data_IF_009466716901
#
_entry.id   IF_009466716901
#
_cell.length_a   1.000
_cell.length_b   1.000
_cell.length_c   1.000
_cell.angle_alpha   90.00
_cell.angle_beta   90.00
_cell.angle_gamma   90.00
#
_symmetry.space_group_name_H-M   'P 1'
#
loop_
_entity.id
_entity.type
_entity.pdbx_description
1 polymer ?
#
# COMPACT_ATOMS: atom_id res chain seq x y z
N UNK A 1 1.87 0.20 -13.42
CA UNK A 1 1.20 -0.27 -12.12
C UNK A 1 -0.10 -0.31 -12.17
N UNK A 2 -0.94 -1.74 -12.02
CA UNK A 2 -1.87 -1.96 -12.54
C UNK A 2 -2.82 -1.78 -11.05
N UNK A 3 -4.08 -0.99 -10.94
CA UNK A 3 -4.89 -0.12 -9.89
C UNK A 3 -5.89 -1.51 -10.35
N UNK A 4 -6.53 -2.07 -9.04
CA UNK A 4 -7.78 -2.44 -9.10
C UNK A 4 -8.82 -1.35 -8.32
N UNK A 5 -9.73 -2.05 -7.47
CA UNK A 5 -10.89 -1.49 -6.69
C UNK A 5 -10.34 -1.05 -5.89
N UNK A 6 -10.25 0.26 -5.00
CA UNK A 6 -9.95 0.87 -3.44
C UNK A 6 -10.82 0.80 -2.96
N UNK A 7 -10.61 0.49 -1.62
CA UNK A 7 -12.04 0.40 -0.59
C UNK A 7 -11.22 1.55 0.26
N UNK A 8 -12.54 2.30 1.57
CA UNK A 8 -11.54 2.86 2.40
C UNK A 8 -12.19 2.72 3.72
N UNK A 9 -12.25 2.21 4.44
CA UNK A 9 -12.47 1.89 5.76
C UNK A 9 -12.61 2.62 7.43
N UNK A 10 -13.84 2.33 8.25
CA UNK A 10 -13.43 3.08 9.21
C UNK A 10 -12.79 2.24 10.18
N UNK A 11 -11.97 1.31 9.92
CA UNK A 11 -11.34 0.28 10.95
C UNK A 11 -9.41 1.04 10.84
N UNK A 12 -9.22 1.58 12.33
CA UNK A 12 -7.60 1.28 12.34
C UNK A 12 -6.27 0.64 11.78
N UNK A 13 -5.62 0.67 10.82
CA UNK A 13 -4.72 -0.44 10.96
C UNK A 13 -3.89 -0.23 11.69
N UNK A 14 -3.29 -1.75 12.20
CA UNK A 14 -2.41 -2.15 12.84
C UNK A 14 -1.34 -0.97 13.35
N UNK A 15 -0.69 -0.72 12.48
CA UNK A 15 0.29 0.56 12.28
C UNK A 15 0.09 1.56 12.84
N UNK A 16 -1.02 2.10 12.93
CA UNK A 16 -2.23 3.49 13.52
C UNK A 16 -2.04 3.04 14.96
N UNK A 17 -1.48 2.42 15.40
CA UNK A 17 -1.44 2.14 17.45
C UNK A 17 -0.46 3.48 17.36
N UNK A 18 -1.27 5.21 17.76
CA UNK A 18 -1.06 6.13 18.85
C UNK A 18 -0.28 5.25 19.91
N UNK A 19 0.84 5.55 20.45
CA UNK A 19 1.29 5.53 21.99
C UNK A 19 0.07 5.75 23.00
N UNK A 20 -0.71 4.94 23.89
CA UNK A 20 -1.66 5.37 24.98
C UNK A 20 -1.32 6.10 25.60
N UNK A 21 -1.74 7.26 26.19
CA UNK A 21 -1.44 8.21 26.77
C UNK A 21 -2.26 7.57 28.05
N UNK A 22 -1.32 7.22 29.38
CA UNK A 22 -2.19 6.89 30.30
C UNK A 22 -2.53 5.98 30.84
N UNK A 23 -1.86 4.62 31.18
CA UNK A 23 -1.44 3.70 32.70
C UNK A 23 -0.84 3.46 33.56
N UNK A 24 -0.82 4.19 34.74
CA UNK A 24 0.28 4.79 35.41
C UNK A 24 0.63 3.16 36.19
N UNK A 25 1.09 3.24 36.71
CA UNK A 25 2.20 2.10 37.50
C UNK A 25 3.47 1.75 37.28
N UNK A 26 4.75 2.00 37.37
CA UNK A 26 5.67 1.60 36.89
C UNK A 26 5.63 -0.11 37.91
N UNK A 27 6.38 -1.25 36.74
CA UNK A 27 5.98 -2.69 36.75
C UNK A 27 7.32 -2.50 38.80
N UNK A 28 6.77 -3.58 39.85
CA UNK A 28 7.02 -3.85 40.93
C UNK A 28 8.56 -4.37 40.37
N UNK A 29 9.99 -4.37 41.56
CA UNK A 29 10.81 -5.42 40.71
C UNK A 29 10.63 -6.74 41.01
N UNK A 30 9.64 -7.18 41.94
CA UNK A 30 9.28 -8.54 41.72
C UNK A 30 8.49 -8.91 40.37
N UNK A 31 7.96 -8.50 39.43
CA UNK A 31 7.06 -8.16 38.49
C UNK A 31 8.17 -8.61 37.43
N UNK A 32 9.11 -7.55 37.18
CA UNK A 32 10.32 -7.72 36.37
C UNK A 32 11.19 -9.20 36.46
N UNK A 33 11.28 -9.50 37.66
CA UNK A 33 12.06 -10.79 37.33
C UNK A 33 11.36 -11.97 37.40
N UNK A 34 9.76 -11.96 37.31
CA UNK A 34 8.96 -13.15 37.07
C UNK A 34 8.94 -12.86 35.77
N UNK A 35 8.68 -12.20 34.51
CA UNK A 35 9.00 -11.72 33.83
C UNK A 35 10.20 -12.43 32.66
N UNK A 36 11.25 -13.00 33.51
CA UNK A 36 12.90 -13.10 32.95
C UNK A 36 12.32 -14.61 32.89
N UNK A 37 11.52 -15.62 33.93
CA UNK A 37 11.43 -16.88 34.41
C UNK A 37 10.18 -17.87 33.84
N UNK A 38 9.39 -16.89 32.79
CA UNK A 38 8.19 -17.28 31.86
C UNK A 38 8.68 -16.96 30.84
N UNK A 39 9.26 -17.42 29.48
CA UNK A 39 8.06 -17.02 28.21
C UNK A 39 7.07 -16.92 27.75
N UNK A 40 6.66 -15.59 28.25
CA UNK A 40 5.19 -15.23 27.89
C UNK A 40 5.33 -14.81 26.65
N UNK A 41 4.99 -15.90 25.57
CA UNK A 41 4.62 -15.45 24.47
C UNK A 41 3.05 -14.81 24.24
N UNK A 42 2.99 -13.28 24.84
CA UNK A 42 1.62 -12.62 24.71
C UNK A 42 1.10 -13.28 23.01
N UNK A 43 -0.03 -13.72 23.12
CA UNK A 43 -0.88 -13.88 22.11
C UNK A 43 -0.98 -12.30 21.28
N UNK A 44 -0.59 -12.47 20.24
CA UNK A 44 -0.43 -11.24 19.28
C UNK A 44 -1.97 -10.40 19.54
N UNK A 45 -2.28 -9.07 19.61
CA UNK A 45 -3.24 -8.50 19.32
C UNK A 45 -3.92 -8.71 18.16
N UNK A 46 -5.23 -8.75 18.22
CA UNK A 46 -5.96 -9.12 16.80
C UNK A 46 -5.77 -8.90 15.64
N UNK A 47 -6.14 -9.45 15.01
CA UNK A 47 -5.97 -9.59 13.35
C UNK A 47 -6.25 -8.15 12.83
N UNK A 48 -6.22 -7.44 12.03
CA UNK A 48 -7.19 -6.05 11.65
C UNK A 48 -8.39 -6.85 10.89
N UNK A 49 -9.02 -5.67 11.85
CA UNK A 49 -10.30 -5.90 11.06
C UNK A 49 -10.65 -4.37 10.50
N UNK A 50 -11.16 -4.33 9.01
CA UNK A 50 -11.85 -3.44 8.53
C UNK A 50 -13.03 -2.50 8.79
N UNK A 51 -13.73 -2.85 9.27
CA UNK A 51 -15.06 -2.14 9.98
C UNK A 51 -16.07 -1.82 8.62
N UNK A 52 -17.19 -0.93 8.57
CA UNK A 52 -17.49 -0.46 7.42
C UNK A 52 -16.53 0.16 6.63
N UNK A 53 -17.22 -0.02 4.84
CA UNK A 53 -16.78 0.40 4.30
C UNK A 53 -17.34 1.74 3.97
N UNK A 54 -16.74 2.64 3.91
CA UNK A 54 -16.92 4.46 3.91
C UNK A 54 -17.00 4.99 2.28
N UNK A 55 -15.96 4.31 1.34
CA UNK A 55 -15.90 4.68 0.03
C UNK A 55 -15.25 3.10 -0.62
N UNK A 56 -15.45 3.92 -1.93
CA UNK A 56 -15.16 2.85 -3.21
C UNK A 56 -14.73 3.67 -4.47
N UNK A 57 -13.20 3.22 -5.01
CA UNK A 57 -13.19 3.41 -6.25
C UNK A 57 -13.58 2.43 -6.93
N UNK A 58 -14.34 2.04 -8.27
CA UNK A 58 -14.69 0.63 -8.79
C UNK A 58 -13.93 0.21 -10.00
N UNK A 59 -13.45 1.61 -10.77
CA UNK A 59 -12.77 0.83 -11.69
C UNK A 59 -11.65 1.10 -11.83
N UNK A 60 -11.52 -0.21 -12.54
CA UNK A 60 -9.64 -0.90 -12.46
C UNK A 60 -9.32 -0.02 -13.43
N UNK A 61 -7.73 0.68 -13.45
CA UNK A 61 -6.87 1.24 -14.03
C UNK A 61 -5.28 0.59 -14.14
N UNK A 62 -4.59 1.41 -14.87
CA UNK A 62 -3.35 1.44 -14.90
C UNK A 62 -2.40 2.49 -14.92
N UNK A 63 -1.36 2.84 -14.05
CA UNK A 63 -0.62 4.36 -14.29
C UNK A 63 1.07 3.93 -14.45
N UNK A 64 1.49 5.62 -14.88
CA UNK A 64 2.71 5.07 -14.75
C UNK A 64 3.30 6.01 -13.40
N UNK A 65 3.92 5.28 -12.96
CA UNK A 65 4.57 5.89 -11.01
C UNK A 65 5.13 6.97 -11.79
N UNK A 66 5.99 7.36 -12.84
CA UNK A 66 7.23 8.09 -13.03
C UNK A 66 6.53 9.41 -13.68
N UNK A 67 5.14 9.60 -14.22
CA UNK A 67 4.50 10.66 -14.62
C UNK A 67 3.70 11.57 -13.49
N UNK A 68 4.37 11.42 -12.35
CA UNK A 68 3.98 12.15 -11.10
C UNK A 68 2.48 11.71 -11.00
N UNK A 69 1.60 12.60 -10.41
CA UNK A 69 0.39 12.80 -9.92
C UNK A 69 -0.98 12.56 -11.25
N UNK A 70 -1.50 11.51 -11.44
CA UNK A 70 -2.07 10.91 -12.02
C UNK A 70 -3.92 10.93 -11.63
N UNK A 71 -4.71 11.55 -12.40
CA UNK A 71 -6.41 11.27 -11.71
C UNK A 71 -6.29 9.85 -12.20
N UNK A 72 -7.39 9.24 -11.27
CA UNK A 72 -7.99 8.03 -11.40
C UNK A 72 -9.60 8.27 -11.63
N UNK A 73 -10.47 7.39 -12.18
CA UNK A 73 -11.82 7.22 -11.82
C UNK A 73 -12.37 8.11 -10.48
N UNK A 74 -13.41 8.68 -10.31
CA UNK A 74 -14.39 8.91 -9.69
C UNK A 74 -14.46 7.48 -8.30
N UNK A 75 -14.56 7.92 -7.04
CA UNK A 75 -15.16 7.21 -5.71
C UNK A 75 -16.30 7.83 -5.61
N UNK A 76 -16.93 6.69 -4.86
CA UNK A 76 -18.25 7.02 -3.95
C UNK A 76 -17.84 7.13 -2.76
N UNK A 77 -18.67 7.86 -1.89
CA UNK A 77 -18.19 7.27 -0.46
C UNK A 77 -19.27 8.07 0.29
N UNK A 78 -19.38 7.59 1.65
CA UNK A 78 -20.51 7.78 2.09
C UNK A 78 -19.91 8.38 3.65
N UNK A 79 -20.46 9.56 4.31
CA UNK A 79 -19.83 10.21 5.35
C UNK A 79 -19.78 9.46 6.75
N UNK A 80 -18.53 9.69 7.25
CA UNK A 80 -17.77 8.98 8.21
C UNK A 80 -16.50 8.92 8.80
N UNK A 81 -16.27 8.27 9.00
CA UNK A 81 -14.18 8.16 9.48
C UNK A 81 -14.23 7.50 9.37
N UNK A 82 -12.94 7.52 8.27
CA UNK A 82 -12.05 6.80 7.17
C UNK A 82 -10.55 6.68 8.38
N UNK A 83 -9.82 5.29 8.58
CA UNK A 83 -8.83 5.45 9.01
C UNK A 83 -7.90 4.39 8.29
N UNK A 84 -8.41 3.69 7.62
CA UNK A 84 -7.50 2.61 6.85
C UNK A 84 -8.30 2.31 5.21
N UNK A 85 -7.43 1.59 4.39
CA UNK A 85 -7.89 1.41 2.76
C UNK A 85 -7.17 -0.48 2.86
N UNK A 86 -8.00 -0.71 1.52
CA UNK A 86 -7.44 -2.06 0.72
C UNK A 86 -7.32 -1.19 -0.25
N UNK A 87 -6.03 -1.42 -0.92
CA UNK A 87 -5.21 -1.37 -2.65
C UNK A 87 -5.26 -3.04 -2.92
N UNK A 88 -5.94 -2.93 -3.70
CA UNK A 88 -5.95 -4.06 -4.96
C UNK A 88 -5.40 -3.85 -6.01
N UNK A 89 -4.67 -4.72 -6.65
CA UNK A 89 -3.79 -4.95 -7.70
C UNK A 89 -5.19 -4.87 -8.85
N UNK A 90 -4.98 -4.33 -9.84
CA UNK A 90 -5.63 -4.97 -11.15
C UNK A 90 -5.68 -6.10 -12.39
N UNK A 91 -6.49 -7.23 -11.92
CA UNK A 91 -5.79 -8.26 -12.90
C UNK A 91 -7.03 -8.80 -13.26
N UNK A 92 -6.89 -9.20 -14.75
CA UNK A 92 -5.98 -8.68 -15.33
C UNK A 92 -5.98 -7.33 -15.43
N UNK A 93 -4.39 -6.68 -15.83
CA UNK A 93 -4.47 -5.26 -16.31
C UNK A 93 -5.50 -4.90 -17.06
N UNK A 94 -5.51 -2.93 -16.63
CA UNK A 94 -6.52 -2.74 -17.04
C UNK A 94 -6.15 -0.77 -17.75
N UNK A 95 -6.86 -0.31 -18.40
CA UNK A 95 -6.36 0.85 -18.61
C UNK A 95 -5.40 1.16 -19.74
N UNK A 96 -4.26 2.74 -19.53
CA UNK A 96 -3.50 2.76 -20.67
C UNK A 96 -2.18 2.28 -20.59
N UNK A 97 -1.82 1.23 -19.45
CA UNK A 97 -0.97 0.44 -19.56
C UNK A 97 -0.70 -0.88 -19.46
N UNK A 98 -2.09 -1.32 -19.80
CA UNK A 98 -2.20 -2.60 -19.72
C UNK A 98 -1.55 -3.66 -20.80
N UNK A 99 -0.68 -2.90 -21.82
CA UNK A 99 0.03 -4.03 -22.98
C UNK A 99 0.82 -3.95 -22.30
N UNK A 100 1.64 -2.44 -21.86
CA UNK A 100 3.10 -2.64 -21.01
C UNK A 100 3.32 -3.75 -20.01
N UNK A 101 2.31 -3.57 -18.90
CA UNK A 101 2.36 -4.62 -18.05
C UNK A 101 2.44 -5.67 -18.08
N UNK A 102 1.92 -6.51 -19.54
CA UNK A 102 2.20 -7.49 -20.08
C UNK A 102 1.67 -8.72 -19.23
N UNK A 103 0.74 -8.52 -18.73
CA UNK A 103 -0.30 -9.63 -17.99
C UNK A 103 0.11 -9.52 -16.33
N UNK A 104 1.35 -8.79 -16.08
CA UNK A 104 1.71 -8.14 -15.05
C UNK A 104 1.20 -7.35 -13.83
N UNK A 105 0.73 -7.43 -12.48
CA UNK A 105 0.26 -6.28 -12.35
C UNK A 105 1.53 -5.31 -11.31
N UNK A 106 2.56 -5.15 -11.61
CA UNK A 106 3.55 -4.72 -11.13
C UNK A 106 4.67 -4.73 -12.60
N UNK A 107 5.21 -3.66 -13.09
CA UNK A 107 6.83 -3.58 -13.82
C UNK A 107 6.77 -2.49 -13.42
N UNK A 108 8.53 -3.02 -12.78
CA UNK A 108 9.51 -1.03 -12.66
C UNK A 108 11.23 -1.74 -13.62
N UNK A 109 11.75 -0.85 -13.80
CA UNK A 109 12.80 -0.95 -13.74
C UNK A 109 13.36 -0.01 -13.11
N UNK A 110 14.83 -0.45 -12.82
CA UNK A 110 15.67 0.65 -11.74
C UNK A 110 17.30 -0.02 -11.71
N UNK A 111 17.63 0.97 -11.09
CA UNK A 111 19.41 0.98 -10.95
C UNK A 111 19.82 0.84 -9.84
N UNK A 112 20.26 -0.39 -9.12
CA UNK A 112 20.99 -0.56 -7.55
C UNK A 112 22.72 -0.56 -8.13
N UNK A 113 23.06 0.67 -6.60
CA UNK A 113 24.46 0.98 -6.67
C UNK A 113 25.04 0.80 -5.14
N UNK A 114 25.84 0.40 -5.54
CA UNK A 114 26.94 0.12 -3.62
C UNK A 114 28.31 0.00 -4.26
N UNK A 115 28.90 1.00 -3.50
CA UNK A 115 30.41 1.06 -4.49
C UNK A 115 30.71 1.62 -5.58
N UNK A 116 31.39 0.70 -6.58
CA UNK A 116 31.75 0.58 -7.63
C UNK A 116 30.74 -0.37 -8.64
N UNK A 117 29.94 -1.17 -7.96
CA UNK A 117 28.78 -2.37 -8.53
C UNK A 117 27.95 -1.40 -8.90
N UNK A 118 27.26 -1.70 -10.20
CA UNK A 118 25.87 -1.18 -10.64
C UNK A 118 24.86 -2.14 -11.28
N UNK A 119 23.88 -2.50 -10.85
CA UNK A 119 22.71 -3.69 -11.36
C UNK A 119 21.98 -2.98 -11.43
N UNK A 120 21.90 -2.76 -12.89
CA UNK A 120 20.34 -2.12 -13.95
C UNK A 120 19.23 -3.50 -13.85
N UNK A 121 18.19 -4.00 -13.42
CA UNK A 121 17.47 -4.65 -13.06
C UNK A 121 15.78 -3.89 -13.75
N UNK A 122 15.04 -5.19 -13.81
CA UNK A 122 13.42 -5.50 -14.17
C UNK A 122 13.08 -6.32 -13.17
N UNK A 123 11.84 -5.58 -11.98
CA UNK A 123 11.75 -6.30 -10.98
C UNK A 123 9.74 -6.36 -11.79
N UNK A 124 9.17 -7.23 -12.12
CA UNK A 124 7.75 -7.63 -12.19
C UNK A 124 7.15 -8.68 -10.99
N UNK A 125 6.01 -8.26 -10.80
CA UNK A 125 5.01 -9.42 -10.19
C UNK A 125 3.44 -10.13 -10.89
N UNK A 126 3.23 -10.84 -10.70
CA UNK A 126 1.82 -11.47 -11.30
C UNK A 126 0.77 -11.44 -10.36
N UNK A 127 -0.83 -11.48 -10.57
CA UNK A 127 -1.32 -11.23 -9.17
C UNK A 127 -1.21 -12.79 -8.42
N UNK A 128 -0.83 -13.67 -8.96
CA UNK A 128 -0.68 -14.88 -7.59
C UNK A 128 0.68 -14.66 -6.96
N UNK A 129 1.58 -13.78 -7.59
CA UNK A 129 2.67 -13.46 -6.52
C UNK A 129 2.18 -12.39 -5.21
N UNK A 130 1.22 -11.75 -5.59
CA UNK A 130 0.81 -10.81 -4.12
C UNK A 130 -0.29 -11.23 -3.84
N UNK A 131 -1.33 -12.14 -4.18
CA UNK A 131 -1.71 -13.20 -3.16
C UNK A 131 -2.19 -12.79 -1.54
N UNK A 132 -3.19 -12.12 -1.16
CA UNK A 132 -3.09 -12.55 0.16
C UNK A 132 -3.26 -13.86 0.59
N UNK A 133 -2.47 -14.21 1.50
CA UNK A 133 -2.29 -15.86 1.85
C UNK A 133 -4.15 -16.12 2.67
N UNK A 134 -4.28 -15.14 3.13
CA UNK A 134 -5.91 -15.32 3.70
C UNK A 134 -6.96 -15.23 2.80
N UNK A 135 -7.14 -14.18 1.96
CA UNK A 135 -8.02 -14.07 1.13
C UNK A 135 -8.19 -14.85 -0.46
N UNK A 136 -7.04 -15.17 -0.83
CA UNK A 136 -6.38 -15.20 -2.17
C UNK A 136 -6.47 -14.43 -2.98
N UNK A 137 -7.30 -13.06 -2.70
CA UNK A 137 -7.12 -12.17 -3.59
C UNK A 137 -5.66 -11.10 -3.41
N UNK A 138 -5.30 -10.47 -5.00
CA UNK A 138 -4.27 -10.10 -5.05
C UNK A 138 -4.48 -8.76 -4.46
N UNK A 139 -4.40 -8.36 -3.08
CA UNK A 139 -5.14 -7.16 -2.69
C UNK A 139 -4.15 -6.40 -0.59
N UNK A 140 -3.53 -5.36 -0.40
CA UNK A 140 -3.14 -5.53 0.20
C UNK A 140 -4.20 -4.67 1.85
N UNK A 141 -4.59 -5.06 2.70
CA UNK A 141 -5.44 -4.70 3.34
C UNK A 141 -5.18 -3.80 4.83
N UNK A 142 -5.67 -2.88 5.27
CA UNK A 142 -5.09 -2.15 6.16
C UNK A 142 -4.01 -0.97 5.62
N UNK A 143 -3.99 -0.67 4.81
CA UNK A 143 -3.22 0.48 4.34
C UNK A 143 -3.52 1.98 5.00
N UNK A 144 -2.43 2.28 4.75
CA UNK A 144 -2.70 3.50 5.87
C UNK A 144 -3.87 4.74 5.28
N UNK A 145 -4.58 5.10 5.84
CA UNK A 145 -5.18 5.85 5.84
C UNK A 145 -5.68 7.16 6.63
N UNK A 146 -4.77 8.75 6.10
CA UNK A 146 -4.93 9.73 7.28
C UNK A 146 -6.59 9.71 7.64
N UNK A 147 -6.64 9.58 9.36
CA UNK A 147 -7.68 9.67 9.79
C UNK A 147 -8.60 10.78 9.85
N UNK A 148 -9.84 10.78 9.06
CA UNK A 148 -10.40 11.84 8.49
C UNK A 148 -11.87 11.63 8.69
N UNK A 149 -12.58 12.32 9.25
CA UNK A 149 -14.37 12.41 8.91
C UNK A 149 -14.55 12.78 7.44
N UNK A 150 -15.00 12.10 6.51
CA UNK A 150 -15.45 12.47 5.07
C UNK A 150 -16.92 12.93 5.18
N UNK A 151 -17.28 14.22 5.35
CA UNK A 151 -18.55 14.82 5.10
C UNK A 151 -18.84 15.86 3.88
N UNK A 152 -18.16 15.38 2.67
CA UNK A 152 -18.63 16.12 1.22
C UNK A 152 -17.87 16.03 0.18
N UNK A 153 -17.81 16.01 -0.83
CA UNK A 153 -17.14 15.94 -1.90
C UNK A 153 -15.53 16.22 -1.66
N UNK A 154 -14.68 15.56 -2.73
CA UNK A 154 -13.10 16.01 -2.56
C UNK A 154 -12.10 14.95 -2.94
N UNK A 155 -10.93 15.07 -3.03
CA UNK A 155 -10.55 14.14 -3.79
C UNK A 155 -9.54 13.39 -2.30
N UNK A 156 -9.48 11.78 -2.52
CA UNK A 156 -8.54 10.73 -2.25
C UNK A 156 -7.34 10.81 -3.04
N UNK A 157 -6.38 10.96 -2.63
CA UNK A 157 -5.06 10.72 -3.02
C UNK A 157 -3.95 9.39 -2.66
N UNK A 158 -3.89 8.69 -3.23
CA UNK A 158 -2.87 7.54 -3.17
C UNK A 158 -1.64 7.00 -3.49
N UNK A 159 -0.74 7.70 -2.35
CA UNK A 159 -0.05 7.60 -2.71
C UNK A 159 0.89 5.91 -2.63
N UNK A 160 1.77 5.88 -3.55
CA UNK A 160 2.59 4.49 -3.58
C UNK A 160 4.10 5.06 -3.36
N UNK A 161 4.76 4.24 -2.44
CA UNK A 161 6.07 4.17 -2.17
C UNK A 161 7.21 2.98 -2.62
N UNK A 162 7.35 2.76 -4.01
CA UNK A 162 8.61 2.11 -4.52
C UNK A 162 9.41 1.85 -3.65
N UNK A 163 10.29 2.75 -2.82
CA UNK A 163 11.48 2.50 -2.16
C UNK A 163 10.97 1.22 -1.01
N UNK A 164 9.83 0.74 -0.74
CA UNK A 164 9.18 0.10 0.21
C UNK A 164 8.96 -1.34 -0.68
N UNK A 165 8.71 -1.04 -1.87
CA UNK A 165 8.43 -2.37 -2.78
C UNK A 165 10.46 -3.12 -2.66
N UNK A 166 11.35 -2.14 -2.71
CA UNK A 166 12.40 -2.58 -2.81
C UNK A 166 13.87 -2.36 -1.30
N UNK A 167 12.62 -2.65 -0.29
CA UNK A 167 13.67 -2.22 0.64
C UNK A 167 14.18 -3.77 1.27
N UNK A 168 14.01 -5.05 0.38
CA UNK A 168 14.43 -6.02 1.00
C UNK A 168 14.56 -6.78 -0.09
N UNK A 169 14.96 -6.24 -1.42
CA UNK A 169 15.56 -6.60 -2.51
C UNK A 169 17.31 -7.16 -2.25
N UNK A 170 17.80 -8.21 -2.21
CA UNK A 170 18.78 -8.24 -2.28
C UNK A 170 19.43 -7.85 -3.60
N UNK A 171 19.82 -6.79 -4.16
CA UNK A 171 20.53 -6.48 -5.04
C UNK A 171 21.82 -6.95 -5.66
N UNK A 172 22.84 -7.78 -5.01
CA UNK A 172 24.05 -8.02 -5.49
C UNK A 172 23.93 -9.68 -6.07
N UNK A 173 22.51 -10.27 -5.56
CA UNK A 173 22.06 -11.54 -6.25
C UNK A 173 21.26 -11.52 -7.49
N UNK A 174 21.54 -10.47 -8.06
CA UNK A 174 20.44 -9.95 -9.44
C UNK A 174 22.16 -10.07 -10.57
N UNK A 175 21.65 -10.76 -11.76
CA UNK A 175 22.61 -10.36 -12.81
C UNK A 175 23.25 -9.40 -13.39
N UNK A 176 24.27 -9.65 -13.36
CA UNK A 176 24.93 -8.31 -14.47
C UNK A 176 24.02 -8.13 -15.50
N UNK A 177 23.18 -7.25 -15.66
CA UNK A 177 22.63 -7.05 -17.21
C UNK A 177 23.82 -6.75 -18.07
N UNK A 178 23.72 -6.86 -19.67
CA UNK A 178 24.65 -6.60 -20.84
C UNK A 178 24.10 -5.54 -21.32
N UNK A 179 25.34 -4.87 -21.52
CA UNK A 179 25.22 -3.67 -22.38
C UNK A 179 23.88 -2.97 -21.82
N UNK A 180 23.47 -2.51 -20.67
CA UNK A 180 22.62 -1.69 -20.06
C UNK A 180 21.29 -2.10 -20.34
N UNK A 181 20.93 -3.27 -20.61
CA UNK A 181 19.78 -4.12 -20.77
C UNK A 181 19.55 -4.60 -19.05
N UNK A 182 18.19 -4.00 -18.53
CA UNK A 182 18.00 -4.38 -17.56
C UNK A 182 18.02 -6.33 -17.28
N UNK A 183 18.40 -6.87 -16.13
CA UNK A 183 18.30 -7.83 -16.13
C UNK A 183 17.11 -8.41 -15.17
N UNK A 184 16.32 -9.38 -15.70
CA UNK A 184 15.32 -9.58 -15.11
C UNK A 184 15.40 -10.17 -13.11
N UNK A 185 14.65 -9.45 -11.97
CA UNK A 185 14.41 -10.58 -11.02
C UNK A 185 13.51 -11.94 -11.57
N UNK A 186 15.07 -13.17 -11.66
CA UNK A 186 14.25 -14.39 -11.49
C UNK A 186 13.35 -14.59 -10.77
N UNK A 187 12.48 -15.66 -11.19
CA UNK A 187 10.98 -15.90 -10.46
C UNK A 187 11.65 -16.87 -9.11
N UNK A 188 10.92 -17.21 -8.14
CA UNK A 188 11.38 -17.38 -6.91
C UNK A 188 12.89 -17.41 -6.52
N UNK A 189 13.88 -16.42 -7.31
CA UNK A 189 15.17 -15.89 -6.55
C UNK A 189 15.16 -14.91 -4.84
N UNK A 190 15.59 -14.71 -4.07
CA UNK A 190 16.01 -14.32 -3.18
C UNK A 190 15.30 -12.98 -3.76
N UNK A 191 15.62 -12.21 -4.73
CA UNK A 191 15.27 -10.62 -4.92
C UNK A 191 14.10 -10.49 -5.03
N UNK A 192 13.75 -11.35 -6.33
CA UNK A 192 12.04 -11.80 -6.56
C UNK A 192 11.16 -11.52 -4.99
N UNK A 193 11.72 -12.77 -4.42
CA UNK A 193 10.86 -12.97 -3.21
C UNK A 193 10.73 -11.55 -2.35
N UNK A 194 12.07 -10.82 -2.14
CA UNK A 194 12.25 -9.24 -1.55
C UNK A 194 11.44 -8.88 -2.09
N UNK A 195 11.60 -8.43 -3.27
CA UNK A 195 10.19 -7.60 -4.24
C UNK A 195 8.73 -7.60 -3.84
N UNK A 196 8.21 -9.22 -4.38
CA UNK A 196 7.27 -9.47 -3.66
C UNK A 196 6.46 -9.19 -2.25
N UNK A 197 7.55 -9.37 -0.96
CA UNK A 197 7.12 -9.00 0.26
C UNK A 197 6.97 -7.58 0.01
N UNK A 198 7.67 -6.86 -0.14
CA UNK A 198 8.01 -5.18 -0.18
C UNK A 198 5.90 -4.96 -1.03
N UNK A 199 5.88 -5.11 -2.01
CA UNK A 199 4.91 -4.90 -2.64
C UNK A 199 3.06 -5.73 -1.69
N UNK A 200 3.80 -6.39 -0.79
CA UNK A 200 2.46 -7.12 0.52
C UNK A 200 2.25 -5.61 1.70
N UNK A 201 3.83 -4.89 1.82
CA UNK A 201 3.62 -4.37 2.76
C UNK A 201 2.39 -2.90 2.95
N UNK A 202 1.46 -2.73 3.48
CA UNK A 202 0.34 -1.80 3.88
C UNK A 202 1.54 -0.44 3.64
N UNK A 203 2.20 -0.70 4.10
CA UNK A 203 3.16 0.84 4.39
C UNK A 203 3.60 1.50 3.23
N UNK A 204 3.50 0.34 2.31
CA UNK A 204 3.90 1.27 0.54
C UNK A 204 2.76 1.90 -0.14
N UNK A 205 1.37 2.19 0.31
CA UNK A 205 0.66 2.50 0.09
C UNK A 205 -0.67 3.40 0.96
N UNK A 206 -0.29 4.48 0.85
CA UNK A 206 -0.95 5.72 2.07
C UNK A 206 -1.55 6.85 1.17
N UNK A 207 -3.06 6.63 1.78
CA UNK A 207 -3.97 7.40 1.30
C UNK A 207 -4.25 8.70 2.30
N UNK A 208 -4.68 9.41 1.48
CA UNK A 208 -5.73 10.98 2.52
C UNK A 208 -6.52 11.43 1.66
N UNK A 209 -7.11 12.35 2.37
CA UNK A 209 -8.49 13.01 1.69
C UNK A 209 -8.40 14.71 1.54
N UNK A 210 -8.36 15.53 0.85
CA UNK A 210 -8.21 16.31 0.87
C UNK A 210 -10.19 17.25 0.27
N UNK A 211 -10.63 17.74 1.37
CA UNK A 211 -12.41 18.79 0.69
C UNK A 211 -12.38 19.21 -0.36
N UNK A 212 -13.00 19.39 -0.95
CA UNK A 212 -12.94 20.46 -2.31
C UNK A 212 -13.26 21.50 -1.76
N UNK A 213 -13.19 22.56 -2.57
CA UNK A 213 -13.50 24.37 -2.16
C UNK A 213 -14.95 24.01 -1.76
N UNK A 214 -16.11 25.00 -1.21
CA UNK A 214 -17.15 24.94 -0.77
C UNK A 214 -17.66 25.26 -2.06
N UNK A 215 -18.42 24.76 -2.86
CA UNK A 215 -19.27 25.50 -3.52
C UNK A 215 -20.02 26.79 -3.39
N UNK A 216 -19.27 28.39 -4.51
CA UNK A 216 -19.98 29.45 -3.91
C UNK A 216 -21.39 29.06 -3.73
N UNK A 217 -21.92 29.96 -2.69
CA UNK A 217 -23.46 30.24 -3.58
C UNK A 217 -23.86 30.64 -4.29
N UNK A 218 -24.75 29.63 -4.99
CA UNK A 218 -25.30 30.25 -6.63
C UNK A 218 -26.16 31.95 -5.64
N UNK A 219 -25.61 32.71 -6.22
CA UNK A 219 -26.69 33.89 -5.98
C UNK A 219 -27.59 33.62 -6.66
N UNK A 220 -28.48 33.09 -5.69
CA UNK A 220 -30.43 33.03 -6.80
C UNK A 220 -30.62 34.88 -6.79
N UNK A 221 -29.93 35.36 -7.98
CA UNK A 221 -30.45 36.45 -8.49
C UNK A 221 -30.99 36.25 -9.92
N UNK A 222 -32.47 35.88 -9.93
CA UNK A 222 -33.68 36.19 -10.66
C UNK A 222 -34.70 35.67 -10.27
N UNK A 223 -35.61 36.47 -9.72
CA UNK A 223 -36.86 36.92 -10.34
C UNK A 223 -37.87 38.39 -9.15
#
# INVERSE_FOLDING_TARGET
LSIGPLYYFEGAPFTARRAAPGRGGAPSLLDRLARWAVPEAHAHPGHYQAGEARGQMAQPTSVDLLAGTTALADADAVSGVVRSARFTFGAPPAGPFAAELDGHVVALEGRAEKGDAARVFRARALAADVASDVTGEPAVEGCVFEEVYLDGPGVVTLAIKPSVWLDQVDFEAVAEGEDGVPADLEPESQAQRGFVRGLKKGTAYALSFAPGAPQGEKEEEER
#
